data_IF_673280733529
#
_entry.id   IF_673280733529
#
_cell.length_a   1.000
_cell.length_b   1.000
_cell.length_c   1.000
_cell.angle_alpha   90.00
_cell.angle_beta   90.00
_cell.angle_gamma   90.00
#
_symmetry.space_group_name_H-M   'P 1'
#
loop_
_entity.id
_entity.type
_entity.pdbx_description
1 polymer ?
#
# COMPACT_ATOMS: atom_id res chain seq x y z
N UNK A 1 -12.14 -10.36 4.88
CA UNK A 1 -12.68 -10.90 3.99
C UNK A 1 -12.99 -9.83 2.48
N UNK A 2 -12.27 -10.43 1.72
CA UNK A 2 -12.10 -9.33 0.25
C UNK A 2 -13.65 -10.38 -0.53
N UNK A 3 -14.98 -9.65 -0.22
CA UNK A 3 -15.90 -9.60 -1.39
C UNK A 3 -16.17 -8.90 -2.85
N UNK A 4 -16.11 -9.58 -3.52
CA UNK A 4 -16.98 -8.67 -4.56
C UNK A 4 -16.80 -8.96 -5.82
N UNK A 5 -17.59 -9.64 -6.86
CA UNK A 5 -17.26 -9.90 -8.31
C UNK A 5 -17.17 -8.61 -8.98
N UNK A 6 -15.74 -8.79 -9.90
CA UNK A 6 -15.67 -7.30 -10.86
C UNK A 6 -15.32 -8.52 -12.21
N UNK A 7 -16.03 -8.27 -12.46
CA UNK A 7 -16.03 -8.30 -14.21
C UNK A 7 -15.89 -6.86 -14.62
N UNK A 8 -15.10 -6.08 -15.05
CA UNK A 8 -14.77 -4.70 -15.58
C UNK A 8 -13.40 -4.44 -15.79
N UNK A 9 -12.95 -4.49 -17.62
CA UNK A 9 -11.58 -3.75 -17.40
C UNK A 9 -11.23 -2.00 -17.33
N UNK A 10 -12.21 -1.27 -16.46
CA UNK A 10 -12.23 -0.40 -15.86
C UNK A 10 -11.19 -0.05 -14.64
N UNK A 11 -11.16 -1.52 -14.10
CA UNK A 11 -10.39 -1.32 -13.09
C UNK A 11 -8.99 -1.62 -13.16
N UNK A 12 -8.38 -1.37 -14.07
CA UNK A 12 -7.08 -1.31 -14.80
C UNK A 12 -6.49 -0.24 -14.93
N UNK A 13 -7.21 0.78 -15.18
CA UNK A 13 -6.93 2.15 -15.41
C UNK A 13 -6.99 2.82 -14.17
N UNK A 14 -7.33 2.48 -12.67
CA UNK A 14 -7.15 3.65 -11.40
C UNK A 14 -6.19 3.49 -11.05
N UNK A 15 -5.42 5.14 -10.87
CA UNK A 15 -4.49 5.53 -10.46
C UNK A 15 -4.04 4.64 -9.17
N UNK A 16 -2.96 3.80 -8.84
CA UNK A 16 -2.19 3.05 -8.03
C UNK A 16 -1.47 3.79 -7.03
N UNK A 17 -1.88 2.94 -6.08
CA UNK A 17 -1.05 3.72 -4.93
C UNK A 17 0.56 2.97 -4.74
N UNK A 18 1.73 4.31 -4.45
CA UNK A 18 3.09 3.53 -3.94
C UNK A 18 3.19 3.48 -2.90
N UNK A 19 2.70 1.97 -2.56
CA UNK A 19 2.81 1.67 -1.48
C UNK A 19 4.35 1.37 -0.87
N UNK A 20 4.74 1.96 0.35
CA UNK A 20 6.18 1.57 0.96
C UNK A 20 6.25 0.88 2.04
N UNK A 21 7.35 0.14 2.30
CA UNK A 21 7.80 -1.40 3.13
C UNK A 21 7.25 -0.48 4.35
N UNK A 22 7.41 -0.42 5.45
CA UNK A 22 7.38 0.27 6.69
C UNK A 22 8.67 0.70 7.66
N UNK A 23 9.20 -0.84 6.97
CA UNK A 23 10.67 -0.92 7.16
C UNK A 23 11.83 -0.14 6.48
N UNK A 24 11.31 0.66 5.43
CA UNK A 24 12.53 1.12 4.14
C UNK A 24 11.73 2.55 5.34
N UNK A 25 10.64 3.18 5.99
CA UNK A 25 10.42 3.87 6.52
C UNK A 25 11.14 3.96 7.99
N UNK A 26 11.20 3.20 8.73
CA UNK A 26 11.97 2.78 9.56
C UNK A 26 13.42 3.40 9.38
N UNK A 27 14.10 2.69 8.57
CA UNK A 27 15.32 2.95 7.67
C UNK A 27 15.74 4.25 7.45
N UNK A 28 14.80 5.06 6.62
CA UNK A 28 15.54 6.29 6.10
C UNK A 28 14.83 7.19 7.19
N UNK A 29 14.27 7.13 8.09
CA UNK A 29 14.32 7.88 9.82
C UNK A 29 15.01 7.88 10.28
N UNK A 30 15.69 6.57 10.38
CA UNK A 30 16.95 6.20 11.08
C UNK A 30 18.18 6.99 10.57
N UNK A 31 18.40 6.44 9.79
CA UNK A 31 19.54 7.04 8.61
C UNK A 31 19.02 8.96 8.86
N UNK A 32 18.07 9.44 8.72
CA UNK A 32 18.19 11.03 8.35
C UNK A 32 18.39 11.93 9.94
N UNK A 33 17.53 10.54 10.80
CA UNK A 33 18.13 11.40 12.61
C UNK A 33 19.62 10.97 12.75
N UNK A 34 20.66 9.96 11.97
CA UNK A 34 21.79 9.54 12.90
C UNK A 34 23.08 10.71 11.74
N UNK A 35 22.66 10.41 10.73
CA UNK A 35 24.05 10.86 9.99
C UNK A 35 23.57 12.70 9.83
N UNK A 36 24.84 12.99 8.85
CA UNK A 36 24.42 14.39 8.59
C UNK A 36 24.08 14.79 7.69
N UNK A 37 23.61 15.98 6.90
CA UNK A 37 23.25 16.41 6.12
C UNK A 37 21.66 16.12 5.74
N UNK A 38 20.85 16.00 6.42
CA UNK A 38 19.48 15.71 6.55
C UNK A 38 18.77 17.08 6.82
N UNK A 39 19.01 18.18 7.33
CA UNK A 39 18.17 18.96 7.85
C UNK A 39 17.85 19.64 6.51
N UNK A 40 16.51 20.37 6.75
CA UNK A 40 16.02 21.22 5.73
C UNK A 40 15.74 20.33 4.69
N UNK A 41 15.93 18.52 4.63
CA UNK A 41 15.54 17.68 3.11
C UNK A 41 14.19 17.34 3.50
N UNK A 42 13.33 17.46 2.47
CA UNK A 42 12.01 16.60 2.75
C UNK A 42 12.67 14.93 1.56
N UNK A 43 11.50 14.35 2.46
CA UNK A 43 12.21 12.91 1.28
C UNK A 43 10.83 12.02 1.10
N UNK A 44 10.12 12.20 0.24
CA UNK A 44 9.32 11.45 -0.30
C UNK A 44 8.93 9.79 -0.28
N UNK A 45 8.74 9.16 0.99
CA UNK A 45 8.82 7.54 1.07
C UNK A 45 7.65 6.97 -0.06
N UNK A 46 8.42 6.46 -1.24
CA UNK A 46 7.29 5.74 -2.24
C UNK A 46 7.71 4.32 -2.23
N UNK A 47 6.70 3.44 -2.10
CA UNK A 47 7.28 2.04 -2.46
C UNK A 47 7.82 2.23 -4.41
N UNK A 48 7.95 1.05 -4.90
CA UNK A 48 8.54 0.95 -6.01
C UNK A 48 7.20 0.23 -7.45
N UNK A 49 6.56 0.40 -6.54
CA UNK A 49 5.31 0.03 -7.75
C UNK A 49 4.25 0.62 -7.11
N UNK A 50 3.40 1.07 -7.77
CA UNK A 50 1.89 1.72 -8.14
C UNK A 50 0.97 0.12 -7.74
N UNK A 51 0.14 0.27 -7.10
CA UNK A 51 -0.56 -0.70 -6.75
C UNK A 51 -2.12 -0.46 -6.08
N UNK A 52 -2.78 -1.25 -7.27
CA UNK A 52 -4.60 -0.98 -7.21
C UNK A 52 -4.81 -2.41 -6.44
N UNK A 53 -6.17 -1.90 -6.04
CA UNK A 53 -6.83 -3.42 -4.89
C UNK A 53 -6.67 -4.46 -5.92
N UNK A 54 -7.66 -4.36 -7.45
CA UNK A 54 -6.98 -5.70 -7.91
C UNK A 54 -5.87 -6.16 -8.22
N UNK A 55 -4.66 -5.48 -8.63
CA UNK A 55 -3.26 -5.71 -8.38
C UNK A 55 -2.95 -6.33 -7.33
N UNK A 56 -3.23 -5.74 -6.43
CA UNK A 56 -2.90 -6.43 -4.75
C UNK A 56 -3.95 -7.81 -4.71
N UNK A 57 -4.74 -7.99 -5.05
CA UNK A 57 -5.55 -9.18 -5.13
C UNK A 57 -4.87 -9.93 -6.23
N UNK A 58 -4.94 -9.86 -7.38
CA UNK A 58 -4.10 -11.05 -8.06
C UNK A 58 -2.46 -11.33 -7.28
N UNK A 59 -1.69 -10.34 -7.20
CA UNK A 59 -0.91 -10.96 -5.80
C UNK A 59 -0.66 -11.57 -5.00
N UNK A 60 -1.61 -11.54 -4.22
CA UNK A 60 -2.61 -12.43 -3.09
C UNK A 60 -2.64 -13.97 -3.94
N UNK A 61 -3.34 -13.63 -4.73
CA UNK A 61 -4.36 -15.11 -5.17
C UNK A 61 -2.59 -16.02 -5.97
N UNK A 62 -1.94 -15.27 -5.96
CA UNK A 62 -0.74 -16.15 -6.80
C UNK A 62 0.12 -17.09 -5.91
N UNK A 63 0.64 -16.21 -4.42
CA UNK A 63 1.19 -16.07 -3.54
C UNK A 63 0.39 -17.04 -2.58
N UNK A 64 -1.01 -17.58 -2.93
CA UNK A 64 -1.42 -17.95 -1.91
C UNK A 64 -2.23 -19.63 -2.24
N UNK A 65 -1.93 -19.54 -3.75
CA UNK A 65 -2.77 -20.28 -4.85
C UNK A 65 -4.04 -20.91 -5.02
N UNK A 66 -4.67 -19.82 -4.66
CA UNK A 66 -6.29 -19.79 -4.53
C UNK A 66 -6.73 -17.89 -5.45
N UNK A 67 -7.84 -18.21 -5.78
CA UNK A 67 -8.81 -17.17 -6.03
C UNK A 67 -8.72 -16.14 -4.85
N UNK A 68 -7.93 -14.90 -5.01
CA UNK A 68 -8.38 -13.84 -4.65
C UNK A 68 -9.15 -12.46 -5.20
N UNK A 69 -9.89 -12.11 -4.65
CA UNK A 69 -10.88 -10.92 -5.09
C UNK A 69 -10.48 -9.87 -4.52
N UNK A 70 -10.62 -8.53 -5.31
CA UNK A 70 -10.91 -7.20 -4.80
C UNK A 70 -12.41 -6.99 -4.14
N UNK A 71 -12.49 -6.46 -3.24
CA UNK A 71 -13.81 -6.19 -2.35
C UNK A 71 -14.58 -4.75 -3.14
N UNK A 72 -14.00 -3.79 -3.98
CA UNK A 72 -14.95 -2.81 -4.97
C UNK A 72 -14.26 -1.63 -3.91
N UNK A 73 -14.87 -0.71 -4.25
CA UNK A 73 -15.20 0.40 -4.19
C UNK A 73 -16.36 0.86 -3.53
N UNK A 74 -17.53 0.32 -3.20
CA UNK A 74 -18.14 0.55 -2.27
C UNK A 74 -18.09 1.06 -0.83
N UNK A 75 -17.40 2.42 -0.84
CA UNK A 75 -17.08 3.08 0.29
C UNK A 75 -18.13 2.81 1.76
N UNK A 76 -19.25 3.12 1.60
CA UNK A 76 -20.75 2.69 2.46
C UNK A 76 -20.44 1.05 3.12
N UNK A 77 -20.09 0.07 2.45
CA UNK A 77 -19.80 -1.39 2.75
C UNK A 77 -18.36 -1.64 3.40
N UNK A 78 -17.90 -0.88 3.19
CA UNK A 78 -16.16 -0.55 3.61
C UNK A 78 -16.23 0.15 5.08
N UNK A 79 -16.59 1.00 5.10
CA UNK A 79 -16.89 1.90 6.39
C UNK A 79 -17.79 0.86 7.68
N UNK A 80 -19.09 0.62 6.79
CA UNK A 80 -19.72 -0.39 7.59
C UNK A 80 -18.79 -1.67 8.43
N UNK A 81 -18.15 -2.29 7.47
CA UNK A 81 -17.10 -3.48 7.61
C UNK A 81 -16.18 -2.91 8.98
N UNK A 82 -15.65 -1.80 9.07
CA UNK A 82 -14.47 -1.15 9.83
C UNK A 82 -14.78 -1.22 11.14
N UNK A 83 -16.31 -0.73 11.03
CA UNK A 83 -17.28 -0.33 11.96
C UNK A 83 -17.23 -1.71 13.03
N UNK A 84 -17.25 -2.92 12.64
CA UNK A 84 -17.13 -4.11 13.53
C UNK A 84 -15.71 -4.38 14.10
N UNK A 85 -14.62 -3.48 13.77
CA UNK A 85 -12.85 -3.50 14.34
C UNK A 85 -12.64 -2.18 15.01
N UNK A 86 -13.29 -1.17 14.27
CA UNK A 86 -12.87 0.31 14.94
C UNK A 86 -14.05 1.38 15.73
N UNK A 87 -13.87 2.12 16.44
CA UNK A 87 -14.39 2.86 17.09
C UNK A 87 -15.35 3.71 15.14
N UNK A 88 -16.53 4.33 15.32
CA UNK A 88 -17.18 5.06 14.41
C UNK A 88 -16.43 6.22 13.61
N UNK A 89 -15.85 6.92 14.70
CA UNK A 89 -15.03 8.20 14.19
C UNK A 89 -14.08 7.98 13.51
N UNK A 90 -13.30 6.77 13.81
CA UNK A 90 -11.99 6.44 12.90
C UNK A 90 -12.67 5.51 11.80
N UNK A 91 -13.75 4.83 11.58
CA UNK A 91 -14.35 4.00 10.58
C UNK A 91 -14.56 5.39 9.30
N UNK A 92 -15.49 6.36 10.00
CA UNK A 92 -15.28 7.24 9.08
C UNK A 92 -14.20 8.32 8.31
N UNK A 93 -13.18 8.26 9.23
CA UNK A 93 -11.90 9.13 8.61
C UNK A 93 -11.37 7.84 7.91
N UNK A 94 -10.85 6.75 7.95
CA UNK A 94 -10.81 5.85 7.09
C UNK A 94 -11.45 6.03 5.86
N UNK A 95 -12.66 5.51 6.09
CA UNK A 95 -13.62 5.78 4.50
C UNK A 95 -12.67 7.34 3.58
N UNK A 96 -12.83 8.24 4.49
CA UNK A 96 -12.76 10.11 3.91
C UNK A 96 -11.19 9.56 3.16
N UNK A 97 -10.40 8.98 4.11
CA UNK A 97 -9.04 8.99 3.31
C UNK A 97 -9.02 8.00 2.01
N UNK A 98 -9.50 6.67 1.84
CA UNK A 98 -9.61 6.51 0.82
C UNK A 98 -10.34 6.26 -0.01
N UNK A 99 -11.51 7.38 0.42
CA UNK A 99 -12.23 7.82 -0.88
C UNK A 99 -11.66 9.33 -1.81
N UNK A 100 -10.76 9.70 -0.97
CA UNK A 100 -9.79 10.77 -1.55
C UNK A 100 -8.93 10.52 -2.22
N UNK A 101 -8.25 8.93 -2.19
CA UNK A 101 -7.54 8.27 -2.71
C UNK A 101 -7.63 7.57 -4.00
N UNK A 102 -9.29 7.48 -4.06
CA UNK A 102 -9.59 6.63 -5.05
C UNK A 102 -10.14 7.75 -6.37
N UNK A 103 -10.08 9.12 -5.97
CA UNK A 103 -10.77 10.68 -6.85
C UNK A 103 -9.13 10.91 -6.77
N UNK A 104 -8.14 10.69 -6.64
CA UNK A 104 -7.22 11.75 -6.82
C UNK A 104 -6.31 11.14 -7.02
N UNK A 105 -5.78 9.54 -7.03
CA UNK A 105 -4.41 9.08 -6.67
C UNK A 105 -3.97 9.44 -5.59
N UNK A 106 -2.38 8.57 -5.75
CA UNK A 106 -1.77 8.64 -4.71
C UNK A 106 -0.46 8.73 -5.44
N UNK A 107 -0.34 9.96 -6.15
CA UNK A 107 1.11 10.17 -7.15
C UNK A 107 2.36 10.08 -6.89
N UNK A 108 3.10 9.66 -7.27
CA UNK A 108 4.92 9.52 -6.95
C UNK A 108 5.28 10.54 -8.21
N UNK A 109 6.19 11.30 -7.65
CA UNK A 109 7.05 12.19 -8.54
C UNK A 109 8.15 11.27 -8.83
N UNK A 110 8.77 11.49 -10.39
CA UNK A 110 9.61 11.11 -10.91
C UNK A 110 10.63 10.47 -10.51
N UNK A 111 11.32 11.39 -9.52
CA UNK A 111 12.84 10.80 -8.87
C UNK A 111 12.48 10.11 -7.38
N UNK A 112 11.80 9.82 -6.92
CA UNK A 112 11.21 9.49 -5.52
C UNK A 112 11.39 8.57 -4.88
N UNK A 113 11.93 7.60 -6.40
CA UNK A 113 11.95 6.35 -5.91
C UNK A 113 13.80 6.20 -6.20
N UNK A 114 14.30 7.15 -7.03
CA UNK A 114 15.90 6.96 -7.13
C UNK A 114 15.96 7.98 -5.86
N UNK A 115 15.75 8.65 -4.97
CA UNK A 115 15.67 9.10 -3.78
C UNK A 115 15.90 8.09 -2.43
N UNK A 116 15.04 7.96 -2.25
CA UNK A 116 14.29 6.74 -1.50
C UNK A 116 15.69 5.74 -1.70
N UNK A 117 15.64 4.82 -3.08
CA UNK A 117 17.14 3.84 -3.28
C UNK A 117 18.36 4.68 -3.29
N UNK A 118 18.72 5.88 -2.96
CA UNK A 118 20.08 6.60 -2.24
C UNK A 118 20.20 6.70 -1.29
N UNK A 119 18.83 7.12 -0.73
CA UNK A 119 18.68 7.45 0.79
C UNK A 119 18.99 6.35 1.71
N UNK A 120 18.44 5.39 1.26
CA UNK A 120 18.43 3.43 1.83
C UNK A 120 20.01 2.99 1.70
N UNK A 121 20.38 3.36 0.48
CA UNK A 121 21.79 2.62 -0.41
C UNK A 121 21.26 1.15 -0.73
N UNK A 122 20.13 0.79 -0.96
CA UNK A 122 19.80 -0.48 -1.59
C UNK A 122 18.33 -0.15 -2.35
N UNK A 123 17.76 -0.94 -3.12
CA UNK A 123 16.23 -0.48 -3.61
C UNK A 123 15.74 -1.01 -2.36
N UNK A 124 14.03 -0.25 -2.69
CA UNK A 124 13.30 0.02 -1.84
C UNK A 124 12.25 -1.48 -1.66
N UNK A 125 11.68 -2.18 -0.36
CA UNK A 125 11.10 -3.15 -0.49
C UNK A 125 9.65 -3.47 -1.54
N UNK A 126 9.44 -4.43 -1.97
CA UNK A 126 8.03 -4.68 -2.82
C UNK A 126 7.34 -5.15 -2.18
N UNK A 127 5.87 -4.88 -3.09
CA UNK A 127 4.54 -5.65 -2.40
C UNK A 127 4.64 -7.12 -2.23
N UNK A 128 5.15 -7.42 -3.14
CA UNK A 128 5.31 -8.81 -3.62
C UNK A 128 6.43 -9.68 -2.41
N UNK A 129 7.29 -9.22 -2.04
CA UNK A 129 8.28 -9.67 -1.14
C UNK A 129 7.78 -9.61 0.21
N UNK A 130 6.65 -8.24 0.49
CA UNK A 130 6.00 -8.32 1.72
C UNK A 130 4.33 -9.27 1.80
N UNK A 131 4.33 -9.21 0.92
CA UNK A 131 2.95 -10.09 0.55
C UNK A 131 3.57 -11.74 1.01
N UNK A 132 4.50 -12.30 0.59
CA UNK A 132 5.50 -13.70 0.60
C UNK A 132 5.65 -14.04 1.97
N UNK A 133 6.39 -13.17 2.76
CA UNK A 133 6.98 -13.11 3.92
C UNK A 133 5.48 -13.24 4.71
N UNK A 134 4.04 -12.68 4.63
CA UNK A 134 2.93 -12.91 5.61
C UNK A 134 2.74 -14.15 4.76
N UNK A 135 2.54 -14.34 4.09
CA UNK A 135 2.40 -15.95 3.60
C UNK A 135 2.99 -17.06 4.15
N UNK A 136 4.26 -16.93 4.51
CA UNK A 136 5.18 -17.95 4.72
C UNK A 136 5.37 -17.88 6.26
N UNK A 137 5.23 -16.82 7.17
CA UNK A 137 4.53 -16.67 8.58
C UNK A 137 3.36 -17.37 8.95
N UNK A 138 2.23 -17.22 8.08
CA UNK A 138 1.20 -18.16 8.39
C UNK A 138 0.70 -19.49 8.17
N UNK A 139 2.21 -19.86 7.01
CA UNK A 139 2.03 -21.14 6.77
C UNK A 139 2.90 -21.81 7.92
N UNK A 140 4.02 -21.34 8.80
CA UNK A 140 4.41 -21.75 9.93
C UNK A 140 3.94 -21.73 10.99
N UNK A 141 2.72 -21.99 11.28
CA UNK A 141 2.03 -21.51 12.37
C UNK A 141 1.12 -22.79 12.28
#
# INVERSE_FOLDING_TARGET
>A
MIKGDFDSEDHLTQPGHAWVDVRDIAEAAAIALTTDGHEGKVYNLNGPTLLSGPKAAAIWGEILGRTVRYGGHDMDAFETAMREHAPTWSAFDIRMMYQGYLERGFVTEANDIETLTALLGHAPRTYEAFARECADSWRAQ
#
